data_IF_063752478524
#
_entry.id   IF_063752478524
#
_cell.length_a   1.000
_cell.length_b   1.000
_cell.length_c   1.000
_cell.angle_alpha   90.00
_cell.angle_beta   90.00
_cell.angle_gamma   90.00
#
_symmetry.space_group_name_H-M   'P 1'
#
loop_
_entity.id
_entity.type
_entity.pdbx_description
1 polymer ?
#
# COMPACT_ATOMS: atom_id res chain seq x y z
N UNK A 1 33.32 -18.67 -6.83
CA UNK A 1 32.25 -18.50 -7.59
C UNK A 1 31.53 -17.66 -6.64
N UNK A 2 31.14 -16.56 -7.63
CA UNK A 2 30.15 -15.43 -6.60
C UNK A 2 28.89 -15.57 -7.58
N UNK A 3 28.14 -16.31 -6.89
CA UNK A 3 26.35 -16.58 -7.03
C UNK A 3 26.03 -15.99 -8.28
N UNK A 4 25.80 -16.47 -9.70
CA UNK A 4 25.71 -15.55 -10.82
C UNK A 4 24.27 -15.16 -10.36
N UNK A 5 23.20 -15.81 -9.50
CA UNK A 5 21.90 -15.87 -9.82
C UNK A 5 21.99 -14.01 -8.38
N UNK A 6 23.01 -14.20 -7.34
CA UNK A 6 23.09 -13.13 -6.34
C UNK A 6 23.59 -11.67 -7.39
N UNK A 7 24.97 -11.89 -8.04
CA UNK A 7 25.68 -10.76 -9.32
C UNK A 7 23.67 -10.36 -9.92
N UNK A 8 22.91 -11.07 -10.74
CA UNK A 8 22.15 -10.65 -11.32
C UNK A 8 20.76 -9.97 -10.62
N UNK A 9 20.61 -10.29 -9.35
CA UNK A 9 19.88 -9.24 -8.60
C UNK A 9 20.32 -8.40 -8.67
N UNK A 10 20.81 -7.94 -7.69
CA UNK A 10 21.97 -6.43 -7.26
C UNK A 10 22.32 -5.41 -8.72
N UNK A 11 22.40 -6.32 -9.91
CA UNK A 11 22.33 -5.63 -11.12
C UNK A 11 20.60 -5.12 -11.17
N UNK A 12 20.09 -6.10 -11.29
CA UNK A 12 18.60 -5.07 -11.89
C UNK A 12 18.38 -4.43 -10.58
N UNK A 13 18.44 -4.20 -9.31
CA UNK A 13 18.24 -3.35 -8.08
C UNK A 13 18.74 -2.16 -8.68
N UNK A 14 19.86 -2.68 -9.03
CA UNK A 14 20.77 -1.05 -9.21
C UNK A 14 20.52 -0.51 -10.71
N UNK A 15 20.13 -1.40 -11.76
CA UNK A 15 19.45 -0.92 -12.98
C UNK A 15 18.15 0.03 -12.74
N UNK A 16 17.12 -0.22 -11.55
CA UNK A 16 15.96 -0.25 -11.20
C UNK A 16 16.19 1.02 -10.64
N UNK A 17 17.07 1.56 -9.73
CA UNK A 17 17.42 2.86 -8.56
C UNK A 17 17.84 3.74 -10.17
N UNK A 18 18.70 3.43 -10.47
CA UNK A 18 19.31 4.37 -11.81
C UNK A 18 18.10 4.66 -12.48
N UNK A 19 17.18 4.11 -13.48
CA UNK A 19 16.18 4.36 -14.15
C UNK A 19 14.93 4.96 -13.33
N UNK A 20 14.52 4.81 -12.43
CA UNK A 20 13.84 6.15 -11.23
C UNK A 20 14.40 7.59 -10.73
N UNK A 21 15.80 6.82 -10.62
CA UNK A 21 16.28 8.12 -10.13
C UNK A 21 16.65 9.45 -11.62
N UNK A 22 16.84 8.65 -12.60
CA UNK A 22 16.91 9.42 -14.01
C UNK A 22 15.38 10.05 -14.59
N UNK A 23 14.63 9.21 -13.76
CA UNK A 23 12.95 9.99 -14.45
C UNK A 23 12.57 11.15 -13.26
N UNK A 24 13.43 10.88 -11.79
CA UNK A 24 13.01 11.98 -11.11
C UNK A 24 13.57 13.47 -11.33
N UNK A 25 15.24 13.06 -12.05
CA UNK A 25 15.65 14.25 -12.11
C UNK A 25 15.67 14.77 -13.73
N UNK A 26 15.17 14.01 -14.38
CA UNK A 26 14.40 14.72 -15.57
C UNK A 26 13.33 15.45 -15.18
N UNK A 27 12.18 15.24 -14.68
CA UNK A 27 10.88 15.70 -14.02
C UNK A 27 11.33 16.84 -13.36
N UNK A 28 12.63 17.05 -12.65
CA UNK A 28 13.15 18.13 -11.89
C UNK A 28 13.52 19.37 -12.82
N UNK A 29 14.53 18.27 -13.88
CA UNK A 29 15.21 19.50 -14.54
C UNK A 29 13.89 20.11 -15.59
N UNK A 30 13.07 19.47 -16.50
CA UNK A 30 11.59 19.96 -16.96
C UNK A 30 10.87 21.02 -16.66
N UNK A 31 10.77 20.60 -15.12
CA UNK A 31 10.01 21.72 -14.00
C UNK A 31 10.44 23.21 -13.75
N UNK A 32 12.14 22.64 -14.24
CA UNK A 32 12.93 24.04 -13.79
C UNK A 32 12.91 25.12 -15.22
N UNK A 33 13.35 24.19 -16.09
CA UNK A 33 12.98 24.84 -17.42
C UNK A 33 11.73 25.15 -17.56
N UNK A 34 10.40 24.83 -17.54
CA UNK A 34 9.44 25.61 -17.73
C UNK A 34 9.21 26.90 -16.91
N UNK A 35 10.03 27.20 -15.67
CA UNK A 35 10.06 27.65 -14.74
C UNK A 35 10.87 28.88 -15.41
N UNK A 36 11.85 28.99 -16.21
CA UNK A 36 13.01 29.80 -16.77
C UNK A 36 12.08 30.33 -18.02
N UNK A 37 11.35 29.30 -18.69
CA UNK A 37 11.20 29.61 -19.81
C UNK A 37 9.75 30.92 -19.55
N UNK A 38 9.34 30.56 -18.55
CA UNK A 38 8.11 31.20 -18.00
C UNK A 38 8.56 33.05 -17.75
N UNK A 39 9.45 32.68 -17.01
CA UNK A 39 10.52 34.37 -17.11
C UNK A 39 11.10 35.18 -18.11
N UNK A 40 11.27 34.70 -18.71
CA UNK A 40 12.12 34.77 -19.86
C UNK A 40 11.05 35.59 -20.90
N UNK A 41 9.95 35.02 -21.04
CA UNK A 41 8.65 35.55 -21.60
C UNK A 41 7.86 36.96 -20.86
N UNK A 42 7.87 36.80 -19.29
CA UNK A 42 7.82 37.85 -18.77
C UNK A 42 8.65 39.00 -19.25
N UNK A 43 10.15 38.91 -19.55
CA UNK A 43 10.82 39.80 -19.32
C UNK A 43 11.02 40.36 -20.89
N UNK A 44 10.88 39.66 -21.50
CA UNK A 44 10.43 40.05 -22.88
C UNK A 44 9.03 40.86 -23.18
N UNK A 45 7.60 40.54 -22.69
CA UNK A 45 6.64 41.22 -22.39
C UNK A 45 7.16 42.65 -21.45
N UNK A 46 7.99 42.74 -20.17
CA UNK A 46 8.13 43.97 -19.91
C UNK A 46 8.45 44.51 -20.65
N UNK A 47 9.62 44.07 -21.70
CA UNK A 47 10.53 45.12 -22.42
C UNK A 47 9.71 45.70 -23.78
N UNK A 48 8.73 44.70 -24.35
CA UNK A 48 8.13 45.36 -25.09
C UNK A 48 6.79 46.50 -24.68
N UNK A 49 6.49 46.80 -22.91
CA UNK A 49 5.86 47.11 -22.50
C UNK A 49 6.48 48.86 -21.87
N UNK A 50 7.94 48.62 -21.76
CA UNK A 50 8.63 49.56 -21.27
C UNK A 50 8.70 50.03 -22.74
N UNK A 51 9.01 49.86 -24.13
CA UNK A 51 9.06 50.58 -25.36
C UNK A 51 7.58 51.10 -25.99
N UNK A 52 6.88 50.41 -25.64
CA UNK A 52 5.36 50.89 -25.71
C UNK A 52 4.97 51.84 -25.18
N UNK A 53 5.19 51.91 -24.28
CA UNK A 53 5.66 53.51 -23.01
C UNK A 53 6.35 54.91 -23.75
N UNK A 54 7.62 54.38 -24.54
CA UNK A 54 8.22 55.57 -25.31
C UNK A 54 7.84 55.71 -26.65
N UNK A 55 7.07 54.71 -26.83
CA UNK A 55 6.27 55.65 -28.66
C UNK A 55 5.97 56.56 -28.39
N UNK A 56 6.31 57.44 -29.04
CA UNK A 56 5.74 59.37 -29.42
C UNK A 56 4.80 58.99 -30.43
N UNK A 57 4.02 59.42 -30.11
CA UNK A 57 2.21 59.19 -31.01
C UNK A 57 2.67 60.28 -32.05
N UNK A 58 3.61 60.94 -32.56
CA UNK A 58 3.97 62.39 -33.31
C UNK A 58 4.71 61.35 -34.57
N UNK A 59 5.09 60.10 -34.78
CA UNK A 59 6.26 59.84 -35.87
C UNK A 59 5.40 58.50 -36.55
N UNK A 60 4.93 58.89 -37.93
CA UNK A 60 4.06 58.43 -39.04
C UNK A 60 4.68 56.72 -39.28
N UNK A 61 5.83 56.36 -38.27
CA UNK A 61 6.75 55.18 -39.49
C UNK A 61 6.69 54.02 -38.18
N UNK A 62 6.42 53.70 -37.20
CA UNK A 62 6.24 52.95 -36.31
C UNK A 62 5.46 51.51 -36.92
N UNK A 63 6.27 50.44 -36.64
CA UNK A 63 5.27 48.78 -37.07
C UNK A 63 5.07 48.80 -35.91
N UNK A 64 4.19 48.69 -34.95
CA UNK A 64 3.84 48.64 -33.98
C UNK A 64 2.84 47.11 -33.46
N UNK A 65 2.77 46.54 -34.33
CA UNK A 65 2.57 45.33 -34.76
C UNK A 65 3.13 44.17 -34.02
N UNK A 66 4.54 44.32 -33.78
CA UNK A 66 4.92 43.15 -33.08
C UNK A 66 5.39 43.23 -31.81
N UNK A 67 4.85 44.94 -31.35
CA UNK A 67 4.75 45.10 -29.98
C UNK A 67 3.65 44.37 -29.49
N UNK A 68 2.51 45.12 -30.00
CA UNK A 68 1.13 44.64 -29.48
C UNK A 68 0.79 42.87 -29.69
N UNK A 69 1.38 42.54 -30.94
CA UNK A 69 1.52 40.46 -30.77
C UNK A 69 2.24 40.06 -29.11
N UNK A 70 3.51 40.52 -28.85
CA UNK A 70 3.71 40.02 -27.75
C UNK A 70 3.14 40.46 -26.51
N UNK A 71 2.62 41.68 -25.88
CA UNK A 71 1.87 41.97 -25.49
C UNK A 71 0.15 40.87 -25.40
N UNK A 72 -0.03 40.77 -26.73
CA UNK A 72 -1.24 40.38 -26.43
C UNK A 72 -1.10 38.35 -26.24
N UNK A 73 0.20 38.18 -26.77
CA UNK A 73 0.59 36.88 -26.41
C UNK A 73 0.93 36.44 -25.28
N UNK A 74 0.73 37.02 -24.24
CA UNK A 74 0.64 36.65 -22.61
C UNK A 74 -1.17 36.15 -22.17
N UNK A 75 -1.73 34.78 -22.81
CA UNK A 75 -2.89 34.36 -22.59
C UNK A 75 -3.05 34.03 -21.12
N UNK A 76 -2.19 33.26 -20.09
CA UNK A 76 -2.23 32.58 -19.16
C UNK A 76 -1.16 32.81 -18.09
N UNK A 77 0.02 33.70 -18.30
CA UNK A 77 0.86 33.75 -17.10
C UNK A 77 0.08 35.02 -16.12
N UNK A 78 -0.65 34.77 -14.60
CA UNK A 78 -1.15 35.73 -14.09
C UNK A 78 -0.60 37.10 -13.84
N UNK A 79 -0.71 38.02 -13.68
CA UNK A 79 -0.12 39.35 -13.41
C UNK A 79 -0.50 40.41 -12.90
N UNK A 80 -0.13 41.34 -11.81
CA UNK A 80 -0.69 42.46 -11.83
C UNK A 80 0.35 43.40 -11.89
N UNK A 81 -0.04 44.70 -13.12
CA UNK A 81 0.56 45.69 -12.99
C UNK A 81 0.31 46.72 -11.93
N UNK A 82 1.54 47.72 -11.23
CA UNK A 82 1.42 48.57 -10.15
C UNK A 82 1.56 49.97 -11.25
N UNK A 83 1.09 50.49 -11.28
CA UNK A 83 1.52 52.14 -11.92
C UNK A 83 2.07 53.10 -10.80
N UNK A 84 3.01 53.70 -10.48
CA UNK A 84 3.59 54.26 -9.35
C UNK A 84 3.09 55.35 -9.35
N UNK A 85 2.59 56.57 -10.78
CA UNK A 85 2.25 57.60 -10.78
C UNK A 85 0.98 57.92 -10.36
N UNK A 86 -0.07 56.78 -11.00
CA UNK A 86 -1.42 56.97 -10.01
C UNK A 86 -1.65 56.03 -9.26
N UNK A 87 -0.73 55.07 -8.75
CA UNK A 87 -1.63 54.51 -7.54
C UNK A 87 -2.51 53.39 -7.83
N UNK A 88 -2.49 53.26 -9.24
CA UNK A 88 -3.21 51.85 -9.55
C UNK A 88 -3.03 50.43 -9.85
N UNK A 89 -3.62 49.52 -9.62
CA UNK A 89 -3.02 48.18 -9.71
C UNK A 89 -4.16 47.02 -11.16
N UNK A 90 -3.58 47.42 -11.98
CA UNK A 90 -4.26 46.69 -13.04
C UNK A 90 -3.67 45.25 -13.27
N UNK A 91 -4.69 44.04 -13.57
CA UNK A 91 -4.66 42.86 -13.61
C UNK A 91 -4.74 42.23 -14.79
N UNK A 92 -4.19 41.05 -15.28
CA UNK A 92 -3.83 40.61 -16.43
C UNK A 92 -4.10 38.91 -15.78
N UNK A 93 -4.89 38.25 -16.69
CA UNK A 93 -4.96 36.46 -16.41
C UNK A 93 -5.04 36.42 -14.63
N UNK A 94 -6.03 37.55 -14.09
CA UNK A 94 -6.05 36.90 -12.78
C UNK A 94 -7.43 38.10 -12.28
N UNK A 95 -8.33 37.54 -11.77
CA UNK A 95 -10.06 37.77 -11.12
C UNK A 95 -9.85 39.32 -10.86
N UNK A 96 -10.18 40.12 -11.85
CA UNK A 96 -11.01 41.32 -11.43
C UNK A 96 -10.69 41.69 -9.46
N UNK A 97 -11.84 40.96 -9.20
CA UNK A 97 -12.84 41.20 -8.33
C UNK A 97 -11.53 41.05 -7.22
N UNK A 98 -10.55 39.89 -7.18
CA UNK A 98 -9.89 39.41 -6.33
C UNK A 98 -8.58 40.97 -6.55
N UNK A 99 -8.20 41.76 -7.33
CA UNK A 99 -7.14 42.43 -7.64
C UNK A 99 -7.95 43.94 -7.25
N UNK A 100 -9.26 44.01 -6.75
CA UNK A 100 -9.83 45.51 -6.71
C UNK A 100 -9.91 45.62 -4.81
N UNK A 101 -10.00 44.22 -4.07
CA UNK A 101 -10.07 43.80 -3.05
C UNK A 101 -8.70 44.24 -2.55
N UNK A 102 -8.33 45.42 -1.78
CA UNK A 102 -7.10 45.27 -1.39
C UNK A 102 -6.17 44.33 -0.43
N UNK A 103 -7.10 43.15 0.49
CA UNK A 103 -6.46 42.89 1.30
C UNK A 103 -5.97 41.24 0.37
N UNK A 104 -7.16 40.92 -0.76
CA UNK A 104 -7.22 39.82 -1.18
C UNK A 104 -6.29 40.28 -2.54
N UNK A 105 -5.81 41.20 -3.18
CA UNK A 105 -4.63 42.05 -3.83
C UNK A 105 -3.36 41.91 -3.44
N UNK A 106 -2.75 42.31 -1.90
CA UNK A 106 -1.84 42.01 -1.05
C UNK A 106 -1.40 40.71 -0.64
N UNK A 107 -1.89 39.85 -0.67
CA UNK A 107 -2.39 38.37 -0.81
C UNK A 107 -1.31 37.70 -1.74
N UNK A 108 -2.32 38.09 -3.36
CA UNK A 108 -1.69 37.91 -4.10
C UNK A 108 -0.49 38.21 -4.79
N UNK A 109 -0.13 39.59 -4.32
CA UNK A 109 1.60 40.39 -4.31
C UNK A 109 2.45 39.32 -3.48
N UNK A 110 2.05 38.69 -2.89
CA UNK A 110 3.01 38.15 -1.94
C UNK A 110 3.08 36.91 -2.58
N UNK A 111 2.24 36.32 -2.80
CA UNK A 111 2.28 35.04 -3.79
C UNK A 111 3.45 34.91 -5.09
N UNK A 112 2.92 36.17 -5.85
CA UNK A 112 3.71 36.65 -6.94
C UNK A 112 5.03 36.27 -6.20
N UNK A 113 5.29 37.49 -5.35
CA UNK A 113 7.10 37.73 -4.70
C UNK A 113 7.78 36.17 -4.69
N UNK A 114 7.27 35.08 -3.86
CA UNK A 114 7.39 34.00 -3.20
C UNK A 114 7.68 33.17 -5.01
N UNK A 115 6.99 33.69 -5.97
CA UNK A 115 7.20 32.50 -7.17
C UNK A 115 8.21 32.81 -7.86
N UNK A 116 8.50 34.37 -8.08
CA UNK A 116 9.18 34.97 -9.26
C UNK A 116 9.42 36.35 -8.37
N UNK A 117 10.73 37.19 -9.42
CA UNK A 117 11.28 37.88 -8.39
C UNK A 117 10.63 39.53 -9.42
N UNK A 118 9.65 40.44 -9.14
CA UNK A 118 8.94 41.19 -10.19
C UNK A 118 9.83 41.95 -10.69
N UNK A 119 9.29 42.74 -11.77
CA UNK A 119 10.08 43.41 -12.89
C UNK A 119 9.94 44.42 -13.44
N UNK A 120 10.86 45.80 -12.83
CA UNK A 120 10.46 47.04 -12.88
C UNK A 120 10.55 47.76 -14.08
N UNK A 121 9.54 48.41 -14.80
CA UNK A 121 9.77 49.17 -16.19
C UNK A 121 10.07 50.37 -15.42
N UNK A 122 11.45 50.88 -16.10
CA UNK A 122 11.91 52.18 -15.86
C UNK A 122 11.98 52.98 -17.09
N UNK A 123 12.07 54.38 -16.88
CA UNK A 123 12.06 55.20 -17.81
C UNK A 123 12.68 56.24 -17.70
N UNK A 124 14.22 56.90 -18.16
CA UNK A 124 14.72 57.71 -17.63
C UNK A 124 15.40 57.82 -15.86
N UNK A 125 15.64 56.59 -15.66
CA UNK A 125 16.19 56.39 -14.12
C UNK A 125 14.82 56.12 -13.13
N UNK A 126 13.82 56.45 -13.73
CA UNK A 126 12.33 56.22 -12.76
C UNK A 126 11.56 55.09 -12.95
N UNK A 127 11.11 54.49 -11.65
CA UNK A 127 10.18 53.19 -12.00
C UNK A 127 9.04 53.50 -12.19
N UNK A 128 8.58 53.56 -13.61
CA UNK A 128 7.04 53.76 -13.73
C UNK A 128 6.18 52.33 -13.52
N UNK A 129 6.34 51.53 -13.44
CA UNK A 129 5.47 50.44 -13.41
C UNK A 129 6.13 49.08 -12.52
N UNK A 130 5.48 48.66 -12.00
CA UNK A 130 6.38 47.12 -11.33
C UNK A 130 5.12 46.13 -11.37
N UNK A 131 5.77 44.74 -12.19
CA UNK A 131 4.78 43.82 -12.32
C UNK A 131 5.72 42.72 -11.64
N UNK A 132 4.52 42.15 -10.84
CA UNK A 132 4.22 41.32 -9.67
C UNK A 132 3.30 40.04 -10.83
N UNK A 133 4.43 38.97 -11.27
CA UNK A 133 3.60 37.78 -11.86
C UNK A 133 3.86 36.60 -11.18
N UNK A 134 3.21 35.22 -11.63
CA UNK A 134 3.00 34.06 -10.72
C UNK A 134 3.35 32.97 -12.01
N UNK A 135 3.13 31.49 -11.00
CA UNK A 135 2.83 30.95 -12.01
C UNK A 135 2.12 30.37 -12.98
N UNK A 136 2.25 29.95 -13.91
CA UNK A 136 1.15 29.52 -14.46
C UNK A 136 -0.07 28.41 -14.08
N UNK A 137 -1.28 28.90 -14.45
CA UNK A 137 -2.07 27.32 -13.93
C UNK A 137 -1.65 26.09 -14.82
N UNK A 138 -0.44 25.95 -15.38
CA UNK A 138 0.14 24.94 -16.06
C UNK A 138 1.51 24.09 -15.04
N UNK A 139 1.79 25.77 -14.88
CA UNK A 139 2.92 25.46 -13.75
C UNK A 139 2.75 24.67 -12.54
N UNK A 140 1.56 25.45 -12.14
CA UNK A 140 0.96 25.07 -10.73
C UNK A 140 0.44 24.00 -10.58
N UNK A 141 0.00 22.91 -11.74
CA UNK A 141 -0.73 21.46 -11.88
C UNK A 141 0.31 21.12 -12.18
N UNK A 142 1.84 21.19 -12.65
CA UNK A 142 3.01 20.44 -12.77
C UNK A 142 3.49 20.09 -11.50
N UNK A 143 3.77 21.13 -10.67
CA UNK A 143 4.44 21.32 -9.92
C UNK A 143 4.33 20.15 -8.56
N UNK A 144 3.44 19.31 -8.70
CA UNK A 144 3.04 18.34 -7.55
C UNK A 144 3.33 16.72 -8.07
N UNK A 145 3.62 17.62 -9.54
CA UNK A 145 3.91 15.55 -10.48
C UNK A 145 5.03 14.68 -9.77
N UNK A 146 6.02 15.52 -9.63
CA UNK A 146 7.34 14.47 -8.98
C UNK A 146 6.56 14.14 -7.29
N UNK A 147 6.08 14.56 -6.49
CA UNK A 147 5.19 13.92 -5.52
C UNK A 147 4.76 12.80 -5.66
N UNK A 148 3.54 13.04 -7.21
CA UNK A 148 2.54 12.37 -7.23
C UNK A 148 3.54 10.68 -7.67
N UNK A 149 4.64 10.82 -8.42
CA UNK A 149 5.35 9.86 -8.45
C UNK A 149 5.85 8.89 -7.27
N UNK A 150 6.87 9.63 -6.75
CA UNK A 150 7.12 9.30 -5.33
C UNK A 150 5.80 7.97 -4.65
N UNK A 151 5.37 8.46 -4.21
CA UNK A 151 3.66 8.22 -4.03
C UNK A 151 2.94 7.02 -4.43
N UNK A 152 3.29 7.00 -5.95
CA UNK A 152 3.37 5.92 -6.78
C UNK A 152 3.91 4.48 -6.78
N UNK A 153 5.61 4.95 -6.87
CA UNK A 153 6.92 4.51 -6.61
C UNK A 153 6.35 3.47 -5.34
N UNK A 154 6.02 4.30 -4.30
CA UNK A 154 5.92 3.69 -3.08
C UNK A 154 5.26 3.06 -3.21
N UNK A 155 3.59 2.84 -3.63
CA UNK A 155 2.69 1.77 -3.60
C UNK A 155 3.11 0.53 -4.13
N UNK A 156 3.85 0.82 -5.38
CA UNK A 156 4.34 -0.59 -5.59
C UNK A 156 5.40 -1.29 -5.02
N UNK A 157 6.43 -0.20 -4.08
CA UNK A 157 7.52 -1.06 -3.10
C UNK A 157 6.09 -2.64 -1.89
N UNK A 158 5.80 -1.60 -1.50
CA UNK A 158 4.62 -1.91 -0.55
C UNK A 158 3.84 -3.45 -0.95
N UNK A 159 3.08 -2.68 -2.24
CA UNK A 159 2.27 -4.13 -3.19
C UNK A 159 3.46 -5.03 -3.29
N UNK A 160 4.59 -5.20 -3.92
CA UNK A 160 5.67 -6.07 -3.90
C UNK A 160 5.89 -6.72 -2.67
N UNK A 161 5.94 -6.14 -1.39
CA UNK A 161 6.10 -6.29 -0.18
C UNK A 161 5.13 -7.59 0.01
N UNK A 162 4.15 -7.33 0.31
CA UNK A 162 2.65 -7.66 0.57
C UNK A 162 2.77 -9.00 -0.53
N UNK A 163 3.01 -8.79 -1.41
CA UNK A 163 2.60 -10.22 -2.08
C UNK A 163 4.41 -10.78 -1.97
N UNK A 164 5.46 -10.63 -1.35
CA UNK A 164 6.06 -11.86 -1.15
C UNK A 164 6.47 -12.13 0.43
N UNK A 165 5.88 -11.52 1.02
CA UNK A 165 5.17 -11.78 2.66
C UNK A 165 4.14 -12.95 2.30
N UNK A 166 3.33 -12.59 1.62
CA UNK A 166 2.18 -13.22 1.32
C UNK A 166 2.49 -15.05 0.49
N UNK A 167 3.40 -14.95 -0.34
CA UNK A 167 3.97 -16.30 -0.93
C UNK A 167 4.43 -17.03 -0.55
N UNK A 168 5.50 -16.04 0.63
CA UNK A 168 6.71 -17.08 1.31
C UNK A 168 5.62 -18.10 2.36
N UNK A 169 4.74 -17.15 2.55
CA UNK A 169 3.39 -18.05 3.88
C UNK A 169 3.15 -18.96 3.22
N UNK A 170 2.32 -18.90 2.07
CA UNK A 170 2.27 -19.58 1.13
C UNK A 170 2.93 -21.22 1.31
N UNK A 171 4.20 -20.85 0.65
CA UNK A 171 5.45 -21.66 0.26
C UNK A 171 5.41 -22.73 1.48
N UNK A 172 5.14 -22.14 2.32
CA UNK A 172 5.83 -22.73 3.78
C UNK A 172 4.48 -23.59 4.18
N UNK A 173 3.27 -22.82 4.23
CA UNK A 173 2.31 -23.66 4.88
C UNK A 173 1.86 -24.77 3.57
N UNK A 174 2.46 -24.89 2.62
CA UNK A 174 2.19 -26.10 1.70
C UNK A 174 3.25 -27.06 2.01
N UNK A 175 4.46 -26.78 2.17
CA UNK A 175 5.55 -27.49 2.17
C UNK A 175 5.32 -28.34 3.85
N UNK A 176 4.53 -27.49 4.98
CA UNK A 176 4.52 -28.18 6.33
C UNK A 176 3.35 -29.17 5.91
N UNK A 177 2.17 -29.02 5.36
CA UNK A 177 1.36 -29.77 4.95
C UNK A 177 1.97 -31.11 4.11
N UNK A 178 2.77 -31.14 3.18
CA UNK A 178 2.83 -32.05 2.77
C UNK A 178 4.33 -32.99 3.29
N UNK A 179 4.66 -32.24 4.27
CA UNK A 179 5.90 -32.98 5.32
C UNK A 179 4.69 -33.82 6.10
N UNK A 180 4.01 -32.65 6.66
CA UNK A 180 3.03 -33.79 7.55
C UNK A 180 2.45 -35.23 6.80
N UNK A 181 1.75 -34.97 5.40
CA UNK A 181 1.08 -35.84 4.87
C UNK A 181 1.95 -36.78 4.85
N UNK A 182 3.35 -36.93 4.68
CA UNK A 182 4.51 -38.02 4.14
C UNK A 182 4.47 -38.52 5.62
N UNK A 183 5.15 -37.59 6.17
CA UNK A 183 5.09 -38.11 7.55
C UNK A 183 3.96 -39.21 8.34
N UNK A 184 2.81 -39.18 7.90
CA UNK A 184 2.07 -39.61 8.58
C UNK A 184 1.75 -41.08 7.68
N UNK A 185 2.23 -41.14 6.38
CA UNK A 185 2.25 -42.50 5.64
C UNK A 185 3.17 -42.97 5.99
N UNK A 186 4.35 -42.45 6.40
CA UNK A 186 6.01 -43.34 6.81
C UNK A 186 5.40 -44.01 8.36
N UNK A 187 4.16 -43.54 9.11
CA UNK A 187 4.18 -43.91 10.64
C UNK A 187 3.08 -44.75 10.52
N UNK A 188 2.42 -44.82 9.41
CA UNK A 188 1.21 -45.50 9.17
C UNK A 188 1.09 -46.90 8.65
N UNK A 189 2.66 -47.31 8.37
CA UNK A 189 3.48 -48.44 8.18
C UNK A 189 3.46 -49.50 9.17
N UNK A 190 4.66 -48.89 9.73
CA UNK A 190 4.98 -49.50 11.35
C UNK A 190 4.21 -49.80 11.92
N UNK A 191 3.14 -48.65 12.49
CA UNK A 191 1.83 -49.13 13.25
C UNK A 191 0.87 -49.98 12.60
N UNK A 192 0.86 -50.30 11.52
CA UNK A 192 0.36 -51.42 11.09
C UNK A 192 0.79 -52.91 11.48
N UNK A 193 2.01 -52.71 11.10
CA UNK A 193 2.72 -54.13 11.69
C UNK A 193 2.52 -54.46 13.54
N UNK A 194 2.50 -52.95 14.27
CA UNK A 194 2.53 -53.14 15.84
C UNK A 194 1.09 -53.62 16.09
N UNK A 195 -0.06 -53.59 15.19
CA UNK A 195 -1.55 -53.97 15.42
C UNK A 195 -1.18 -55.44 15.19
N UNK A 196 -1.08 -56.09 13.69
CA UNK A 196 -0.28 -57.28 13.62
C UNK A 196 0.77 -57.93 14.77
N UNK A 197 1.54 -57.39 15.75
CA UNK A 197 1.85 -57.98 16.60
C UNK A 197 1.34 -57.94 18.12
N UNK A 198 0.54 -57.27 18.14
CA UNK A 198 -0.46 -57.53 19.12
C UNK A 198 -1.36 -58.84 18.95
N UNK A 199 -2.17 -58.72 17.86
CA UNK A 199 -2.80 -60.24 18.19
C UNK A 199 -2.29 -61.62 18.18
N UNK A 200 -1.11 -61.35 17.11
CA UNK A 200 0.00 -62.74 17.53
C UNK A 200 0.00 -63.08 19.16
N UNK A 201 0.26 -61.59 20.03
CA UNK A 201 0.52 -61.99 21.43
C UNK A 201 -0.90 -62.20 22.55
N UNK A 202 -1.64 -61.60 21.00
CA UNK A 202 -3.10 -62.42 21.86
C UNK A 202 -3.22 -63.66 21.94
N UNK A 203 -2.87 -64.44 20.86
CA UNK A 203 -2.83 -65.59 20.12
C UNK A 203 -1.84 -66.58 21.04
N UNK A 204 -0.29 -65.95 21.68
CA UNK A 204 0.30 -66.74 22.59
C UNK A 204 0.36 -66.80 24.22
N UNK A 205 -1.41 -66.23 24.36
CA UNK A 205 -1.60 -66.02 25.79
C UNK A 205 -0.63 -64.94 26.64
N UNK A 206 -0.04 -64.14 26.16
CA UNK A 206 0.51 -63.22 26.78
C UNK A 206 -0.24 -62.54 27.96
N UNK A 207 0.37 -62.17 29.14
CA UNK A 207 -0.97 -61.34 29.96
C UNK A 207 -1.47 -60.34 29.49
N UNK A 208 -2.83 -60.72 29.40
CA UNK A 208 -3.55 -59.75 28.68
C UNK A 208 -3.85 -58.15 29.26
N UNK A 209 -3.43 -57.63 30.48
CA UNK A 209 -3.06 -56.47 31.00
C UNK A 209 -1.75 -55.80 30.15
N UNK A 210 -1.40 -56.62 29.63
CA UNK A 210 -0.04 -55.59 28.83
C UNK A 210 -0.36 -55.00 27.63
N UNK A 211 -1.39 -56.67 27.15
CA UNK A 211 -1.49 -56.70 25.22
C UNK A 211 -2.54 -55.21 25.64
N UNK A 212 -3.57 -55.28 26.47
CA UNK A 212 -4.53 -53.99 26.58
C UNK A 212 -4.51 -52.70 26.67
N UNK A 213 -2.70 -52.23 27.38
CA UNK A 213 -2.31 -51.06 27.40
C UNK A 213 -1.33 -51.18 26.23
N UNK A 214 -0.74 -52.00 25.18
CA UNK A 214 -0.09 -51.93 23.54
C UNK A 214 -1.49 -51.44 23.21
N UNK A 215 -2.51 -51.77 22.93
CA UNK A 215 -3.67 -51.63 22.66
C UNK A 215 -4.22 -50.10 22.48
N UNK A 216 -4.16 -49.90 23.29
CA UNK A 216 -4.29 -47.89 23.89
C UNK A 216 -3.39 -47.48 23.28
N UNK A 217 -2.05 -47.69 23.74
CA UNK A 217 -1.47 -46.92 23.01
C UNK A 217 -1.09 -46.93 21.35
N UNK A 218 -1.48 -47.75 20.56
CA UNK A 218 -1.44 -48.34 19.51
C UNK A 218 -2.52 -47.55 18.63
N UNK A 219 -3.93 -47.28 19.53
CA UNK A 219 -4.85 -46.63 19.08
C UNK A 219 -5.16 -45.33 19.28
N UNK A 220 -3.83 -44.84 20.30
CA UNK A 220 -3.38 -42.97 20.45
C UNK A 220 -2.84 -42.84 19.09
N UNK A 221 -1.44 -43.38 18.87
CA UNK A 221 -0.79 -43.37 17.57
C UNK A 221 -1.67 -43.33 16.15
N UNK A 222 -2.11 -44.37 16.09
CA UNK A 222 -3.07 -44.13 15.07
C UNK A 222 -4.01 -42.84 14.93
N UNK A 223 -4.43 -42.12 16.03
CA UNK A 223 -5.70 -41.16 16.17
C UNK A 223 -4.10 -39.80 15.37
N UNK A 224 -3.34 -39.98 15.91
CA UNK A 224 -2.36 -38.89 15.80
C UNK A 224 -1.66 -38.82 14.68
N UNK A 225 -1.58 -40.19 14.06
CA UNK A 225 -1.24 -40.57 12.55
C UNK A 225 -2.48 -40.09 11.42
N UNK A 226 -3.56 -40.57 11.72
CA UNK A 226 -4.61 -39.85 10.95
C UNK A 226 -4.71 -38.19 10.99
N UNK A 227 -4.59 -37.63 12.36
CA UNK A 227 -4.91 -36.48 12.58
C UNK A 227 -3.74 -36.00 11.28
N UNK A 228 -2.75 -36.18 11.53
CA UNK A 228 -1.30 -35.90 10.68
C UNK A 228 -1.79 -35.88 9.21
N UNK A 229 -2.44 -37.06 8.58
CA UNK A 229 -2.55 -37.41 7.53
C UNK A 229 -3.64 -36.13 6.83
N UNK A 230 -4.39 -35.57 7.53
CA UNK A 230 -5.45 -34.97 7.33
C UNK A 230 -5.04 -33.00 7.32
N UNK A 231 -3.53 -33.05 7.83
CA UNK A 231 -2.93 -31.91 7.43
C UNK A 231 -2.78 -31.10 6.03
N UNK A 232 -3.66 -29.82 5.88
CA UNK A 232 -3.50 -28.82 4.53
C UNK A 232 -4.24 -30.00 3.66
N UNK A 233 -4.77 -31.18 3.80
CA UNK A 233 -6.22 -31.39 2.80
C UNK A 233 -7.22 -30.45 2.59
N UNK A 234 -8.14 -30.87 2.08
CA UNK A 234 -9.61 -29.67 1.79
C UNK A 234 -10.29 -30.77 3.00
N UNK A 235 -10.85 -29.85 3.85
CA UNK A 235 -12.02 -30.82 5.25
C UNK A 235 -13.01 -31.54 4.15
N UNK A 236 -13.31 -32.29 3.87
CA UNK A 236 -15.07 -33.02 3.78
C UNK A 236 -15.98 -32.29 4.84
N UNK A 237 -16.54 -31.62 4.46
CA UNK A 237 -18.09 -31.01 5.19
C UNK A 237 -18.89 -32.03 4.73
N UNK A 238 -19.24 -32.12 6.13
CA UNK A 238 -20.92 -33.08 6.47
C UNK A 238 -22.08 -32.16 6.79
N UNK A 239 -23.25 -32.10 6.32
CA UNK A 239 -24.11 -31.81 6.85
C UNK A 239 -25.03 -32.37 8.15
N UNK A 240 -24.47 -31.58 9.60
CA UNK A 240 -24.42 -32.35 10.65
C UNK A 240 -25.22 -30.88 11.46
N UNK A 241 -25.79 -31.94 12.83
CA UNK A 241 -26.21 -30.85 13.78
C UNK A 241 -24.96 -30.65 14.65
N UNK A 242 -24.63 -29.67 14.85
CA UNK A 242 -23.35 -28.85 15.61
C UNK A 242 -23.60 -28.82 16.94
N UNK A 243 -25.26 -28.92 17.36
CA UNK A 243 -25.63 -28.89 19.01
C UNK A 243 -24.69 -30.28 19.30
N UNK A 244 -25.79 -31.42 18.62
CA UNK A 244 -25.20 -32.35 18.93
C UNK A 244 -23.70 -32.56 19.08
N UNK A 245 -22.83 -32.28 18.31
CA UNK A 245 -21.31 -32.52 17.80
C UNK A 245 -20.62 -31.96 18.87
N UNK A 246 -20.94 -30.74 19.52
CA UNK A 246 -20.73 -30.01 20.65
C UNK A 246 -20.82 -30.27 22.09
N UNK A 247 -22.19 -31.20 22.63
CA UNK A 247 -22.63 -32.01 23.34
C UNK A 247 -21.27 -32.89 23.27
N UNK A 248 -21.32 -33.77 22.32
CA UNK A 248 -20.15 -34.99 22.35
C UNK A 248 -19.09 -34.61 22.64
N UNK A 249 -18.00 -33.61 22.10
CA UNK A 249 -17.11 -32.80 22.14
C UNK A 249 -17.16 -32.32 23.82
N UNK A 250 -17.99 -31.65 24.76
CA UNK A 250 -17.80 -31.47 25.60
C UNK A 250 -18.15 -32.80 26.51
N UNK A 251 -18.58 -33.10 26.72
CA UNK A 251 -18.79 -34.85 27.64
C UNK A 251 -17.65 -35.07 27.34
N UNK A 252 -17.00 -35.68 25.99
CA UNK A 252 -15.66 -36.30 26.07
C UNK A 252 -14.59 -35.42 26.90
N UNK A 253 -14.73 -34.30 27.01
CA UNK A 253 -13.57 -33.39 27.74
C UNK A 253 -13.45 -33.62 29.01
N UNK A 254 -15.07 -33.59 29.64
CA UNK A 254 -15.42 -33.62 30.79
C UNK A 254 -15.25 -34.83 31.63
N UNK A 255 -15.61 -35.74 30.78
CA UNK A 255 -15.19 -37.37 31.22
C UNK A 255 -13.81 -37.57 31.66
N UNK A 256 -12.75 -36.53 31.04
CA UNK A 256 -11.24 -36.70 31.08
C UNK A 256 -10.56 -35.85 31.84
N UNK A 257 -10.98 -34.40 31.95
CA UNK A 257 -10.58 -33.33 33.33
C UNK A 257 -10.84 -33.91 34.63
N UNK A 258 -10.19 -33.18 35.34
CA UNK A 258 -9.92 -33.71 36.60
C UNK A 258 -11.30 -32.89 37.33
N UNK A 259 -11.91 -33.49 38.11
CA UNK A 259 -12.95 -33.44 39.25
C UNK A 259 -13.03 -31.46 39.95
N UNK A 260 -11.86 -31.34 39.41
CA UNK A 260 -11.27 -29.77 40.50
C UNK A 260 -11.97 -28.80 39.35
N UNK A 261 -12.24 -28.89 38.30
CA UNK A 261 -11.94 -28.16 37.15
C UNK A 261 -14.19 -28.09 36.76
N UNK A 262 -14.79 -26.98 36.73
CA UNK A 262 -16.60 -27.25 36.59
C UNK A 262 -16.40 -26.76 35.24
N UNK A 263 -17.84 -27.21 34.45
CA UNK A 263 -17.74 -27.51 32.90
C UNK A 263 -19.21 -27.28 32.64
N UNK A 264 -19.60 -26.04 31.97
CA UNK A 264 -21.07 -25.41 31.92
C UNK A 264 -20.40 -25.66 30.50
N UNK A 265 -22.59 -25.54 30.41
CA UNK A 265 -22.64 -25.98 28.61
C UNK A 265 -23.65 -25.07 28.21
N UNK A 266 -23.62 -24.16 27.41
CA UNK A 266 -24.87 -23.34 26.89
C UNK A 266 -25.02 -23.45 25.45
N UNK A 267 -26.12 -24.29 25.05
CA UNK A 267 -26.20 -24.47 23.45
C UNK A 267 -27.76 -24.03 23.43
N UNK A 268 -28.05 -23.69 22.14
CA UNK A 268 -29.21 -23.26 21.37
C UNK A 268 -30.60 -24.45 21.79
N UNK A 269 -31.56 -24.54 22.04
CA UNK A 269 -32.71 -24.77 21.90
C UNK A 269 -33.03 -25.74 20.76
N UNK A 270 -33.09 -27.05 20.06
CA UNK A 270 -32.81 -27.78 19.04
C UNK A 270 -31.87 -28.24 17.94
N UNK A 271 -32.15 -29.18 17.15
CA UNK A 271 -31.12 -29.45 16.19
C UNK A 271 -30.26 -27.93 14.71
N UNK A 272 -29.27 -27.47 14.81
CA UNK A 272 -28.86 -26.76 14.59
C UNK A 272 -27.73 -27.86 13.41
N UNK A 273 -28.42 -27.57 12.15
CA UNK A 273 -27.33 -28.14 10.99
C UNK A 273 -26.64 -27.16 10.29
N UNK A 274 -25.24 -27.62 9.89
CA UNK A 274 -24.79 -27.01 9.05
C UNK A 274 -23.28 -28.08 8.34
N UNK A 275 -23.09 -27.50 7.34
CA UNK A 275 -21.60 -28.24 7.17
C UNK A 275 -20.27 -28.19 7.60
N UNK A 276 -19.88 -29.06 8.25
CA UNK A 276 -19.07 -29.12 9.45
C UNK A 276 -18.16 -30.11 9.48
N UNK A 277 -16.76 -30.49 9.56
CA UNK A 277 -16.18 -31.61 10.19
C UNK A 277 -16.04 -31.89 10.79
N UNK A 278 -16.71 -32.93 11.92
CA UNK A 278 -16.78 -32.88 13.13
C UNK A 278 -15.21 -33.35 14.04
N UNK A 279 -14.77 -34.10 13.07
CA UNK A 279 -13.44 -34.29 13.86
C UNK A 279 -12.28 -33.00 13.91
N UNK A 280 -12.27 -32.09 13.05
CA UNK A 280 -11.90 -30.96 12.86
C UNK A 280 -12.27 -29.84 14.04
N UNK A 281 -13.84 -29.92 14.02
CA UNK A 281 -14.94 -29.06 15.19
C UNK A 281 -14.32 -29.47 16.38
N UNK A 282 -14.64 -31.17 16.80
CA UNK A 282 -14.35 -31.46 18.13
C UNK A 282 -12.80 -31.07 18.92
N UNK A 283 -11.77 -31.00 17.62
CA UNK A 283 -10.38 -30.75 18.06
C UNK A 283 -10.27 -29.19 18.37
N UNK A 284 -11.10 -28.35 17.72
CA UNK A 284 -11.07 -27.33 17.86
C UNK A 284 -11.20 -26.96 19.28
N UNK A 285 -12.55 -27.19 19.96
CA UNK A 285 -13.07 -26.98 21.01
C UNK A 285 -11.89 -27.91 21.93
N UNK A 286 -11.49 -29.14 21.95
CA UNK A 286 -10.30 -29.94 22.57
C UNK A 286 -9.29 -28.71 22.69
N UNK A 287 -8.70 -28.44 21.95
CA UNK A 287 -7.55 -27.36 22.15
C UNK A 287 -7.81 -26.26 23.31
N UNK A 288 -9.17 -25.56 22.48
CA UNK A 288 -9.35 -24.56 23.37
C UNK A 288 -9.53 -24.39 24.76
N UNK A 289 -10.21 -25.71 25.11
CA UNK A 289 -10.41 -25.75 26.49
C UNK A 289 -9.16 -26.58 27.18
N UNK A 290 -8.28 -27.35 26.76
CA UNK A 290 -7.00 -27.74 27.56
C UNK A 290 -6.41 -26.54 27.31
N UNK A 291 -6.02 -25.72 26.66
CA UNK A 291 -5.37 -24.30 26.49
C UNK A 291 -6.59 -23.39 27.78
N UNK A 292 -7.13 -23.27 28.17
CA UNK A 292 -7.85 -22.86 28.97
C UNK A 292 -7.76 -23.24 30.71
N UNK A 293 -7.72 -24.57 30.70
CA UNK A 293 -7.18 -25.31 31.75
C UNK A 293 -5.55 -25.21 31.97
N UNK A 294 -4.44 -25.32 31.19
CA UNK A 294 -3.47 -24.99 31.57
C UNK A 294 -3.11 -23.76 31.72
N UNK A 295 -4.04 -22.34 31.50
CA UNK A 295 -3.70 -21.20 31.94
C UNK A 295 -4.00 -21.10 33.47
N UNK A 296 -4.76 -21.75 34.30
CA UNK A 296 -5.34 -22.06 35.23
C UNK A 296 -3.87 -22.69 36.42
#
# INVERSE_FOLDING_TARGET
MLNKATLTRWFFILASITIISLILWNTYQFFTQLKENERDKMEIWAAAQEEFKQIDLTQDEWDSRLILNVLQSNTSTPMILYTHKEDVYTGNNVDEKKVRDPVKRQKLIQQFISEYKPIDIEYNGEVLQTIYYGNSPIINKIKYYPAALIVIIVLFFLAIYFFYQTSRSSEQNKLWAGMAKETAHQIGTPLSSLVGWTEILKAEQVNPDYVLEMEKDISRLKTITERFSKVGSVPKLERLDVVEITQQSFDYLKSRTSKLIEFDLVVPNGPLYVNINPQLYSWTIENLVKNGIDAM
#
